data_IF_499364528480
#
_entry.id   IF_499364528480
#
_cell.length_a   1.000
_cell.length_b   1.000
_cell.length_c   1.000
_cell.angle_alpha   90.00
_cell.angle_beta   90.00
_cell.angle_gamma   90.00
#
_symmetry.space_group_name_H-M   'P 1'
#
loop_
_entity.id
_entity.type
_entity.pdbx_description
1 polymer ?
#
# COMPACT_ATOMS: atom_id res chain seq x y z
N UNK A 1 50.72 -15.67 -63.37
CA UNK A 1 49.48 -14.96 -62.73
C UNK A 1 48.78 -15.53 -61.55
N UNK A 2 48.94 -14.97 -60.58
CA UNK A 2 48.72 -15.52 -58.84
C UNK A 2 47.30 -14.58 -58.65
N UNK A 3 46.61 -15.41 -58.51
CA UNK A 3 45.28 -14.59 -57.69
C UNK A 3 45.07 -14.76 -56.33
N UNK A 4 45.15 -13.81 -55.56
CA UNK A 4 44.72 -14.12 -54.02
C UNK A 4 43.61 -13.78 -54.01
N UNK A 5 43.09 -14.62 -53.43
CA UNK A 5 41.75 -14.92 -52.27
C UNK A 5 41.71 -13.66 -51.37
N UNK A 6 40.87 -13.15 -51.12
CA UNK A 6 40.49 -11.91 -50.45
C UNK A 6 39.47 -12.52 -49.14
N UNK A 7 40.46 -12.97 -47.66
CA UNK A 7 39.92 -13.54 -46.73
C UNK A 7 38.85 -12.22 -46.35
N UNK A 8 37.77 -12.11 -46.51
CA UNK A 8 36.28 -11.29 -45.58
C UNK A 8 36.19 -11.84 -44.44
N UNK A 9 37.02 -11.27 -43.05
CA UNK A 9 36.49 -11.43 -42.12
C UNK A 9 35.63 -10.75 -41.33
N UNK A 10 34.13 -11.46 -41.40
CA UNK A 10 32.51 -11.12 -40.43
C UNK A 10 32.86 -10.88 -39.66
N UNK A 11 32.92 -9.69 -38.76
CA UNK A 11 32.82 -9.22 -37.56
C UNK A 11 31.41 -9.04 -36.88
N UNK A 12 31.09 -10.28 -36.00
CA UNK A 12 29.88 -10.44 -35.62
C UNK A 12 30.06 -9.77 -34.45
N UNK A 13 29.39 -8.32 -34.16
CA UNK A 13 29.55 -7.71 -33.17
C UNK A 13 28.00 -8.11 -32.61
N UNK A 14 28.17 -9.21 -31.55
CA UNK A 14 27.38 -9.08 -30.32
C UNK A 14 26.94 -7.95 -29.30
N UNK A 15 26.04 -7.83 -29.94
CA UNK A 15 25.13 -6.79 -29.13
C UNK A 15 24.65 -7.39 -27.66
N UNK A 16 25.36 -7.21 -26.59
CA UNK A 16 24.79 -7.92 -25.29
C UNK A 16 24.03 -6.69 -24.48
N UNK A 17 22.80 -6.95 -24.97
CA UNK A 17 21.39 -6.08 -24.37
C UNK A 17 22.01 -6.42 -22.97
N UNK A 18 22.24 -5.63 -21.98
CA UNK A 18 22.14 -5.94 -20.83
C UNK A 18 20.96 -5.33 -20.17
N UNK A 19 20.39 -6.90 -19.82
CA UNK A 19 18.66 -6.84 -19.32
C UNK A 19 19.32 -5.90 -17.82
N UNK A 20 18.08 -4.65 -17.81
CA UNK A 20 18.62 -3.86 -16.28
C UNK A 20 18.19 -5.03 -15.02
N UNK A 21 18.86 -5.25 -14.21
CA UNK A 21 18.50 -6.24 -13.34
C UNK A 21 17.10 -5.47 -12.48
N UNK A 22 16.45 -6.66 -12.38
CA UNK A 22 15.14 -6.15 -11.69
C UNK A 22 15.46 -5.72 -10.31
N UNK A 23 14.75 -4.08 -9.91
CA UNK A 23 15.10 -3.56 -8.66
C UNK A 23 14.23 -4.25 -7.22
N UNK A 24 14.62 -4.13 -6.42
CA UNK A 24 13.99 -4.86 -4.81
C UNK A 24 12.59 -5.11 -5.00
N UNK A 25 12.06 -3.88 -5.29
CA UNK A 25 10.42 -3.95 -5.84
C UNK A 25 9.62 -4.43 -7.06
N UNK A 26 10.70 -4.72 -8.07
CA UNK A 26 10.36 -6.02 -9.23
C UNK A 26 10.09 -7.13 -8.40
N UNK A 27 11.12 -7.24 -7.72
CA UNK A 27 11.69 -8.61 -7.19
C UNK A 27 10.40 -9.05 -6.44
N UNK A 28 10.17 -8.50 -5.71
CA UNK A 28 9.11 -8.61 -4.67
C UNK A 28 7.77 -8.76 -5.08
N UNK A 29 7.25 -8.15 -6.12
CA UNK A 29 6.50 -8.58 -6.70
C UNK A 29 6.39 -10.08 -7.70
N UNK A 30 7.34 -9.91 -8.40
CA UNK A 30 7.52 -11.30 -9.04
C UNK A 30 7.70 -12.62 -8.00
N UNK A 31 7.87 -12.50 -6.95
CA UNK A 31 8.14 -13.68 -6.32
C UNK A 31 7.44 -15.05 -6.42
N UNK A 32 8.11 -15.92 -6.41
CA UNK A 32 7.18 -17.42 -6.89
C UNK A 32 6.26 -17.67 -5.34
N UNK A 33 6.14 -16.92 -4.34
CA UNK A 33 5.66 -17.66 -3.39
C UNK A 33 4.51 -17.00 -3.28
N UNK A 34 4.03 -15.93 -4.00
CA UNK A 34 2.52 -15.06 -4.00
C UNK A 34 1.49 -15.69 -4.73
N UNK A 35 0.42 -15.67 -4.41
CA UNK A 35 -0.83 -16.40 -4.67
C UNK A 35 -1.32 -15.43 -6.21
N UNK A 36 -2.30 -16.51 -6.65
CA UNK A 36 -2.14 -16.34 -8.13
C UNK A 36 -3.18 -15.34 -8.15
N UNK A 37 -4.07 -15.31 -7.46
CA UNK A 37 -5.21 -13.91 -6.81
C UNK A 37 -4.28 -12.88 -6.44
N UNK A 38 -3.62 -12.29 -6.23
CA UNK A 38 -2.68 -10.97 -6.03
C UNK A 38 -1.78 -10.92 -7.30
N UNK A 39 -1.79 -11.72 -8.12
CA UNK A 39 -0.65 -11.59 -9.16
C UNK A 39 -1.87 -11.10 -10.19
N UNK A 40 -3.19 -11.29 -9.99
CA UNK A 40 -4.10 -11.32 -11.09
C UNK A 40 -4.58 -9.72 -10.98
N UNK A 41 -4.23 -9.27 -9.48
CA UNK A 41 -4.74 -8.24 -8.98
C UNK A 41 -3.39 -7.00 -9.19
N UNK A 42 -2.52 -7.38 -9.31
CA UNK A 42 -1.18 -6.69 -9.50
C UNK A 42 -1.57 -5.52 -10.87
N UNK A 43 -1.82 -5.97 -12.34
CA UNK A 43 -1.89 -4.68 -13.00
C UNK A 43 -3.00 -3.78 -13.02
N UNK A 44 -3.90 -4.07 -12.06
CA UNK A 44 -4.72 -2.75 -11.27
C UNK A 44 -4.36 -1.85 -10.29
N UNK A 45 -3.42 -2.74 -9.60
CA UNK A 45 -2.72 -2.00 -8.03
C UNK A 45 -1.37 -1.15 -8.31
N UNK A 46 -0.33 -1.86 -9.49
CA UNK A 46 0.63 -1.23 -10.19
C UNK A 46 1.68 -1.45 -8.98
N UNK A 47 1.41 -2.49 -7.67
CA UNK A 47 2.56 -2.64 -6.90
C UNK A 47 4.16 -2.44 -6.48
N UNK A 48 4.93 -2.61 -7.61
CA UNK A 48 5.88 -2.14 -7.66
C UNK A 48 6.27 -0.96 -7.41
N UNK A 49 5.21 0.08 -8.19
CA UNK A 49 5.58 1.09 -8.37
C UNK A 49 5.19 2.09 -6.91
N UNK A 50 4.03 1.63 -6.47
CA UNK A 50 3.99 1.88 -4.94
C UNK A 50 4.62 1.81 -3.73
N UNK A 51 5.18 0.73 -4.04
CA UNK A 51 6.29 0.20 -2.88
C UNK A 51 7.68 0.89 -3.44
N UNK A 52 7.92 1.15 -4.99
CA UNK A 52 9.05 2.33 -4.93
C UNK A 52 9.07 3.88 -4.42
N UNK A 53 7.91 4.35 -4.33
CA UNK A 53 7.26 5.94 -4.13
C UNK A 53 7.69 5.73 -2.44
N UNK A 54 7.55 4.51 -1.51
CA UNK A 54 7.78 4.24 0.08
C UNK A 54 8.91 4.18 0.19
N UNK A 55 10.05 4.23 -0.56
CA UNK A 55 11.55 3.93 -0.50
C UNK A 55 11.82 3.21 0.49
N UNK A 56 10.73 2.60 0.97
CA UNK A 56 11.18 0.95 1.93
C UNK A 56 12.19 0.34 1.61
N UNK A 57 13.08 -0.11 2.51
CA UNK A 57 14.55 -0.45 2.35
C UNK A 57 14.34 -2.41 3.37
N UNK A 58 15.45 -2.88 3.07
CA UNK A 58 16.41 -3.76 3.77
C UNK A 58 16.27 -3.60 4.91
N UNK A 59 15.76 -4.14 6.31
CA UNK A 59 16.08 -3.94 7.56
C UNK A 59 15.00 -2.82 8.29
N UNK A 60 13.88 -2.32 7.73
CA UNK A 60 13.05 -1.17 8.11
C UNK A 60 12.16 -2.23 8.69
N UNK A 61 11.29 -1.37 9.94
CA UNK A 61 9.89 -1.35 10.50
C UNK A 61 9.05 -0.72 9.68
N UNK A 62 8.04 -1.49 8.60
CA UNK A 62 7.27 -0.95 8.33
C UNK A 62 5.14 -1.65 9.75
N UNK A 63 4.79 -0.52 9.48
CA UNK A 63 2.97 -0.90 9.52
C UNK A 63 2.26 -0.68 8.08
N UNK A 64 1.91 -1.93 8.27
CA UNK A 64 0.46 -1.82 7.04
C UNK A 64 -0.76 -2.02 8.14
N UNK A 65 -1.72 -0.70 7.79
CA UNK A 65 -2.84 -0.38 8.98
C UNK A 65 -3.93 -0.63 8.22
N UNK A 66 -5.09 -1.67 8.41
CA UNK A 66 -5.92 -2.36 8.02
C UNK A 66 -5.87 -2.74 7.01
N UNK A 67 -4.62 -3.61 6.96
CA UNK A 67 -3.84 -4.21 6.12
C UNK A 67 -4.92 -5.69 4.90
N UNK A 68 -6.27 -5.69 5.68
CA UNK A 68 -7.61 -6.71 5.46
C UNK A 68 -6.43 -8.57 5.31
N UNK A 69 -6.32 -8.42 4.06
CA UNK A 69 -5.62 -10.08 3.60
C UNK A 69 -4.18 -10.07 3.60
N UNK A 70 -3.65 -9.05 3.86
CA UNK A 70 -1.99 -8.19 3.80
C UNK A 70 -1.27 -8.78 2.49
N UNK A 71 -2.04 -8.51 1.33
CA UNK A 71 -1.29 -7.94 0.25
C UNK A 71 -0.15 -7.00 0.17
N UNK A 72 -0.33 -5.88 0.91
CA UNK A 72 1.32 -5.51 0.83
C UNK A 72 1.87 -5.44 2.30
N UNK A 73 1.47 -6.29 2.86
CA UNK A 73 2.14 -6.42 4.24
C UNK A 73 3.30 -7.73 3.82
N UNK A 74 2.79 -8.60 2.67
CA UNK A 74 3.46 -9.58 1.95
C UNK A 74 4.82 -9.22 1.23
N UNK A 75 4.19 -8.38 0.34
CA UNK A 75 5.19 -7.50 -1.04
C UNK A 75 6.41 -6.60 -0.32
N UNK A 76 5.79 -5.81 1.33
CA UNK A 76 6.80 -5.61 2.09
C UNK A 76 7.80 -6.39 2.78
N UNK A 77 7.03 -7.36 3.30
CA UNK A 77 8.43 -8.31 3.70
C UNK A 77 9.25 -9.04 2.77
N UNK A 78 9.08 -9.05 1.71
CA UNK A 78 9.95 -9.18 0.83
C UNK A 78 11.06 -8.38 0.16
N UNK A 79 10.80 -7.03 0.46
CA UNK A 79 11.57 -5.80 0.61
C UNK A 79 12.30 -5.59 1.46
N UNK A 80 11.64 -5.31 2.93
CA UNK A 80 12.52 -5.31 3.76
C UNK A 80 13.66 -6.64 4.52
N UNK A 81 13.12 -7.60 3.95
CA UNK A 81 13.91 -8.79 4.10
C UNK A 81 13.48 -9.37 5.74
N UNK A 82 14.69 -10.16 6.05
CA UNK A 82 15.01 -11.01 6.95
C UNK A 82 15.04 -10.34 8.36
N UNK A 83 15.87 -9.16 7.92
CA UNK A 83 16.00 -8.05 9.16
C UNK A 83 15.20 -6.79 9.27
N UNK A 84 14.09 -6.84 8.50
CA UNK A 84 13.02 -5.74 8.64
C UNK A 84 12.23 -6.55 9.45
N UNK A 85 11.13 -5.95 9.67
CA UNK A 85 9.66 -6.85 9.75
C UNK A 85 8.72 -5.86 9.66
N UNK A 86 7.58 -6.31 9.33
CA UNK A 86 6.23 -5.93 8.66
C UNK A 86 5.19 -6.07 9.54
N UNK A 87 4.32 -4.84 10.46
CA UNK A 87 3.24 -5.06 11.57
C UNK A 87 1.83 -5.29 10.50
N UNK A 88 1.33 -5.67 10.59
CA UNK A 88 0.22 -6.08 10.02
C UNK A 88 -0.99 -6.03 11.05
N UNK A 89 -1.61 -4.84 10.91
CA UNK A 89 -2.22 -4.09 11.81
C UNK A 89 -3.52 -4.48 11.35
N UNK A 90 -4.48 -5.42 12.05
CA UNK A 90 -5.86 -5.06 11.60
C UNK A 90 -7.18 -4.81 12.69
N UNK A 91 -8.18 -4.80 12.25
CA UNK A 91 -9.14 -4.65 13.73
C UNK A 91 -10.00 -5.58 13.59
N UNK A 92 -10.74 -6.18 14.18
CA UNK A 92 -11.54 -7.43 14.25
C UNK A 92 -12.39 -7.73 12.69
N UNK A 93 -12.82 -6.44 12.16
CA UNK A 93 -13.68 -6.24 10.75
C UNK A 93 -12.95 -6.60 10.17
N UNK A 94 -11.76 -5.84 9.60
CA UNK A 94 -11.13 -6.22 8.85
C UNK A 94 -10.18 -7.89 8.86
N UNK A 95 -10.05 -8.60 9.81
CA UNK A 95 -9.78 -9.64 10.17
C UNK A 95 -11.03 -10.59 9.63
N UNK A 96 -12.10 -10.29 10.36
CA UNK A 96 -13.16 -11.18 9.75
C UNK A 96 -13.25 -11.08 8.37
N UNK A 97 -13.49 -10.04 7.46
CA UNK A 97 -13.40 -9.52 5.80
C UNK A 97 -12.27 -10.47 5.51
N UNK A 98 -11.30 -10.70 5.61
CA UNK A 98 -9.77 -10.87 5.14
C UNK A 98 -9.71 -12.58 6.01
N UNK A 99 -10.34 -13.16 6.47
CA UNK A 99 -10.22 -14.62 7.13
C UNK A 99 -9.30 -15.24 6.37
N UNK A 100 -10.52 -15.98 5.12
CA UNK A 100 -9.39 -17.15 4.80
C UNK A 100 -8.28 -16.62 3.91
N UNK A 101 -8.35 -15.41 2.84
CA UNK A 101 -7.03 -15.26 2.41
C UNK A 101 -6.06 -14.82 3.08
N UNK A 102 -6.09 -14.29 4.42
CA UNK A 102 -5.49 -13.97 5.53
C UNK A 102 -4.30 -15.41 6.38
N UNK A 103 -5.32 -16.18 6.71
CA UNK A 103 -5.07 -17.70 7.13
C UNK A 103 -4.20 -18.07 5.81
N UNK A 104 -4.48 -18.42 4.65
CA UNK A 104 -3.85 -18.91 3.97
C UNK A 104 -2.63 -18.13 3.77
N UNK A 105 -2.32 -16.98 3.40
CA UNK A 105 -1.03 -15.94 3.24
C UNK A 105 0.12 -16.18 4.86
N UNK A 106 -0.03 -16.36 6.00
CA UNK A 106 0.34 -16.24 6.80
C UNK A 106 0.63 -18.16 7.72
N UNK A 107 0.03 -18.97 6.69
CA UNK A 107 0.21 -20.45 6.86
C UNK A 107 2.16 -21.07 7.12
N UNK A 108 2.06 -21.88 7.74
CA UNK A 108 3.39 -22.52 7.73
C UNK A 108 4.20 -21.34 8.00
N UNK A 109 4.23 -20.26 8.66
CA UNK A 109 5.26 -19.13 8.88
C UNK A 109 6.35 -18.75 7.57
N UNK A 110 5.18 -18.76 6.69
CA UNK A 110 6.13 -18.15 5.56
C UNK A 110 6.54 -17.10 5.46
N UNK A 111 6.15 -16.01 5.78
CA UNK A 111 6.42 -14.70 6.08
C UNK A 111 6.94 -14.62 7.61
N UNK A 112 8.06 -15.12 7.91
CA UNK A 112 8.65 -15.13 9.06
C UNK A 112 8.61 -13.83 9.99
N UNK A 113 8.89 -12.52 8.96
CA UNK A 113 9.14 -11.21 9.27
C UNK A 113 7.68 -10.42 9.15
N UNK A 114 6.49 -11.21 9.56
CA UNK A 114 5.52 -10.35 8.94
C UNK A 114 4.85 -10.82 10.69
N UNK A 115 4.49 -9.84 11.26
CA UNK A 115 3.89 -9.75 12.71
C UNK A 115 2.61 -9.75 12.48
N UNK A 116 1.12 -10.32 12.68
CA UNK A 116 -0.08 -9.97 12.40
C UNK A 116 -0.85 -9.70 13.89
N UNK A 117 -1.25 -8.57 13.97
CA UNK A 117 -2.02 -8.12 14.95
C UNK A 117 -3.05 -7.90 14.85
N UNK A 118 -4.49 -7.80 15.77
CA UNK A 118 -5.87 -7.45 15.52
C UNK A 118 -6.09 -6.51 17.26
N UNK A 119 -5.74 -5.59 16.95
CA UNK A 119 -6.22 -4.30 17.90
C UNK A 119 -6.97 -3.31 17.12
N UNK A 120 -7.35 -2.80 18.74
CA UNK A 120 -8.50 -1.32 18.70
C UNK A 120 -7.72 -0.42 18.04
N UNK A 121 -8.15 0.13 17.05
CA UNK A 121 -7.75 1.44 16.04
C UNK A 121 -7.57 2.49 17.24
N UNK A 122 -8.86 2.41 18.28
CA UNK A 122 -8.59 3.63 19.14
C UNK A 122 -7.47 3.54 20.28
N UNK A 123 -6.93 2.42 20.59
CA UNK A 123 -5.70 2.67 21.56
C UNK A 123 -4.88 1.07 21.05
N UNK A 124 -4.33 1.27 19.38
CA UNK A 124 -3.36 0.26 19.08
C UNK A 124 -1.48 0.12 20.26
N UNK A 125 -1.76 1.46 20.87
CA UNK A 125 -0.59 1.38 21.87
C UNK A 125 0.95 1.51 21.21
N UNK A 126 0.82 1.52 19.73
CA UNK A 126 2.31 1.63 18.90
C UNK A 126 3.45 2.52 19.74
N UNK A 127 4.47 1.73 20.10
CA UNK A 127 5.80 2.12 20.65
C UNK A 127 6.05 3.30 19.89
N UNK A 128 6.57 4.90 20.61
CA UNK A 128 6.83 5.78 19.74
C UNK A 128 8.11 5.69 19.49
N UNK A 129 8.44 6.16 17.87
CA UNK A 129 9.84 6.23 17.24
C UNK A 129 9.84 5.36 17.05
N UNK A 130 8.80 4.22 16.65
CA UNK A 130 9.88 2.54 16.24
C UNK A 130 9.82 2.29 14.82
N UNK A 131 8.86 3.07 14.07
CA UNK A 131 8.20 2.74 12.44
C UNK A 131 8.92 3.79 11.82
N UNK A 132 9.57 2.98 10.82
CA UNK A 132 10.35 3.61 9.36
C UNK A 132 9.35 3.89 8.53
N UNK A 133 8.01 3.72 8.07
CA UNK A 133 7.48 3.64 7.29
C UNK A 133 5.73 3.21 8.01
N UNK A 134 4.60 4.00 7.38
CA UNK A 134 3.34 3.48 7.60
C UNK A 134 2.53 3.10 6.69
N UNK A 135 1.69 2.46 6.03
CA UNK A 135 1.15 2.30 5.04
C UNK A 135 -0.55 2.49 5.55
N UNK A 136 -1.05 3.19 4.67
CA UNK A 136 -2.67 3.23 4.46
C UNK A 136 -3.34 3.27 3.20
N UNK A 137 -3.27 2.22 2.94
CA UNK A 137 -3.69 1.43 1.47
C UNK A 137 -5.02 1.39 0.88
N UNK A 138 -5.67 2.23 0.55
CA UNK A 138 -6.87 2.57 0.35
C UNK A 138 -8.08 1.58 1.65
N UNK A 139 -7.88 2.43 2.58
CA UNK A 139 -8.19 2.68 3.87
C UNK A 139 -8.69 3.51 4.83
N UNK A 140 -7.79 4.47 4.15
CA UNK A 140 -7.74 5.95 4.83
C UNK A 140 -9.20 6.60 5.21
N UNK A 141 -10.30 6.50 4.34
CA UNK A 141 -11.90 6.60 4.20
C UNK A 141 -12.38 5.98 5.04
N UNK A 142 -11.63 4.50 5.65
CA UNK A 142 -12.72 3.86 6.45
C UNK A 142 -12.67 4.24 7.91
N UNK A 143 -11.76 5.08 8.16
CA UNK A 143 -11.01 6.14 9.74
C UNK A 143 -12.35 7.07 9.95
N UNK A 144 -12.77 7.42 8.91
CA UNK A 144 -14.05 8.80 8.39
C UNK A 144 -15.29 7.67 8.30
N UNK A 145 -15.60 6.34 8.01
CA UNK A 145 -16.66 5.57 7.98
C UNK A 145 -17.39 5.46 9.17
N UNK A 146 -18.56 5.46 9.24
CA UNK A 146 -19.53 4.98 10.45
C UNK A 146 -20.54 4.06 10.15
N UNK A 147 -20.55 3.03 10.80
CA UNK A 147 -21.41 1.55 11.08
C UNK A 147 -22.96 2.15 11.28
N UNK A 148 -23.34 2.75 10.38
CA UNK A 148 -25.21 3.57 11.51
C UNK A 148 -25.64 2.69 11.26
N UNK A 149 -25.45 1.41 10.24
CA UNK A 149 -26.51 0.53 10.37
C UNK A 149 -26.55 -1.03 10.91
N UNK A 150 -25.17 -1.24 11.39
CA UNK A 150 -24.98 -2.23 12.31
C UNK A 150 -24.52 -3.17 11.55
N UNK A 151 -24.37 -3.13 10.28
CA UNK A 151 -23.89 -3.48 8.89
C UNK A 151 -22.38 -4.53 9.29
N UNK A 152 -21.87 -4.22 10.18
CA UNK A 152 -20.89 -4.95 10.93
C UNK A 152 -20.87 -6.34 12.07
N UNK A 153 -22.13 -6.18 12.74
CA UNK A 153 -22.83 -6.36 13.87
C UNK A 153 -21.73 -6.41 14.53
N UNK A 154 -21.11 -4.78 14.87
CA UNK A 154 -20.70 -4.51 15.92
C UNK A 154 -18.76 -4.77 16.19
N UNK A 155 -18.46 -5.27 14.81
CA UNK A 155 -16.93 -5.45 14.60
C UNK A 155 -16.15 -3.80 14.06
N UNK A 156 -16.79 -3.02 13.94
CA UNK A 156 -16.41 -1.73 13.48
C UNK A 156 -16.86 -0.87 14.34
N UNK A 157 -16.25 -0.86 15.39
CA UNK A 157 -16.75 0.60 16.44
C UNK A 157 -16.36 2.03 15.96
N UNK A 158 -16.75 3.17 16.64
CA UNK A 158 -17.16 4.33 16.23
C UNK A 158 -15.42 4.58 16.25
N UNK A 159 -14.77 5.13 15.10
CA UNK A 159 -13.13 5.29 15.16
C UNK A 159 -12.99 6.64 15.71
N UNK A 160 -12.09 7.27 16.87
CA UNK A 160 -11.43 8.45 16.96
C UNK A 160 -10.03 8.59 16.17
N UNK A 161 -10.76 9.10 14.66
CA UNK A 161 -10.00 9.11 13.64
C UNK A 161 -8.40 10.20 13.92
N UNK A 162 -8.93 11.38 14.41
CA UNK A 162 -7.82 12.46 14.96
C UNK A 162 -7.13 11.43 15.74
N UNK A 163 -7.02 10.63 16.74
CA UNK A 163 -6.66 9.78 18.13
C UNK A 163 -5.87 8.84 17.17
N UNK A 164 -6.20 8.19 16.26
CA UNK A 164 -5.61 7.29 15.21
C UNK A 164 -4.49 7.66 14.41
N UNK A 165 -4.49 8.47 13.73
CA UNK A 165 -3.80 9.69 13.05
C UNK A 165 -2.54 10.15 13.88
N UNK A 166 -2.82 10.69 15.25
CA UNK A 166 -1.92 11.29 16.11
C UNK A 166 -1.19 10.00 16.96
N UNK A 167 -1.53 8.49 16.92
CA UNK A 167 -0.77 7.52 17.75
C UNK A 167 0.37 7.29 16.43
N UNK A 168 -0.06 6.95 14.99
CA UNK A 168 0.56 6.57 14.06
C UNK A 168 2.15 7.57 13.68
N UNK A 169 1.68 9.35 13.87
CA UNK A 169 2.37 9.84 14.08
C UNK A 169 3.16 9.92 14.87
N UNK A 170 3.08 9.00 16.07
CA UNK A 170 4.09 9.03 17.01
C UNK A 170 4.74 7.58 17.40
N UNK A 171 4.42 7.18 16.22
CA UNK A 171 4.88 5.85 16.43
C UNK A 171 5.93 6.18 15.25
N UNK A 172 5.81 6.81 14.45
CA UNK A 172 7.12 6.67 13.19
C UNK A 172 8.06 7.45 13.80
N UNK A 173 9.42 7.28 13.28
CA UNK A 173 10.78 7.76 13.84
C UNK A 173 10.34 9.36 12.45
N UNK A 174 11.36 10.05 13.73
CA UNK A 174 11.47 11.48 12.44
C UNK A 174 12.19 11.41 10.96
N UNK A 175 11.83 11.70 10.20
CA UNK A 175 11.88 11.61 8.70
C UNK A 175 10.82 10.53 8.08
N UNK A 176 10.03 9.54 9.30
CA UNK A 176 9.37 8.75 8.95
C UNK A 176 8.81 8.51 7.86
N UNK A 177 8.10 7.33 7.07
CA UNK A 177 7.27 7.79 5.84
C UNK A 177 5.95 7.23 5.92
N UNK A 178 5.00 8.26 5.62
CA UNK A 178 3.58 7.87 5.33
C UNK A 178 3.24 7.08 4.16
N UNK A 179 2.93 6.21 3.46
CA UNK A 179 2.31 5.72 2.33
C UNK A 179 0.84 6.30 2.45
N UNK A 180 0.09 6.59 1.64
CA UNK A 180 -1.02 6.94 1.10
C UNK A 180 -1.70 6.58 0.32
N UNK A 181 -2.64 5.65 -0.06
CA UNK A 181 -3.52 5.53 -1.41
C UNK A 181 -4.91 5.23 -1.18
N UNK A 182 -5.87 5.83 -1.51
CA UNK A 182 -7.09 5.96 -1.41
C UNK A 182 -7.76 6.74 -2.64
N UNK A 183 -8.98 5.83 -2.73
CA UNK A 183 -10.09 6.64 -3.72
C UNK A 183 -10.48 7.79 -3.68
N UNK A 184 -10.14 8.40 -4.74
CA UNK A 184 -10.55 9.95 -4.85
C UNK A 184 -12.22 9.57 -4.70
N UNK A 185 -12.46 10.75 -3.92
CA UNK A 185 -13.82 11.95 -4.30
C UNK A 185 -14.06 12.97 -4.85
N UNK A 186 -15.32 13.45 -5.03
CA UNK A 186 -15.19 14.70 -5.67
C UNK A 186 -14.68 15.79 -4.62
N UNK A 187 -14.06 16.80 -5.84
CA UNK A 187 -13.35 18.14 -4.99
C UNK A 187 -14.81 18.72 -4.14
N UNK A 188 -14.53 19.40 -2.95
CA UNK A 188 -15.49 19.70 -1.53
C UNK A 188 -16.35 19.01 -0.67
N UNK A 189 -15.97 17.71 -1.27
CA UNK A 189 -17.07 16.06 -0.27
C UNK A 189 -16.13 16.14 1.19
N UNK A 190 -14.50 17.02 0.96
CA UNK A 190 -13.61 15.93 2.38
C UNK A 190 -13.97 14.81 2.66
N UNK A 191 -14.39 14.67 3.45
CA UNK A 191 -14.85 13.07 4.18
C UNK A 191 -15.98 12.23 4.23
N UNK A 192 -16.76 13.31 3.97
CA UNK A 192 -18.38 13.10 3.98
C UNK A 192 -18.52 12.18 2.65
N UNK A 193 -18.06 11.56 1.89
CA UNK A 193 -17.78 11.01 0.76
C UNK A 193 -17.75 9.30 1.31
N UNK A 194 -16.68 9.20 2.44
CA UNK A 194 -16.81 8.30 3.58
C UNK A 194 -17.45 7.14 3.54
N UNK A 195 -18.53 7.53 4.29
CA UNK A 195 -19.52 6.95 4.65
C UNK A 195 -20.65 5.73 3.52
N UNK A 196 -20.54 6.59 2.17
CA UNK A 196 -21.92 5.95 1.50
C UNK A 196 -21.09 5.58 0.41
N UNK A 197 -19.50 6.04 0.02
CA UNK A 197 -18.92 5.87 -1.40
C UNK A 197 -17.62 4.84 -1.48
N UNK A 198 -17.52 5.27 0.42
CA UNK A 198 -15.87 4.45 0.60
C UNK A 198 -14.66 5.40 -0.06
N UNK A 199 -14.64 6.57 -0.61
CA UNK A 199 -13.96 7.48 -0.97
C UNK A 199 -13.61 8.76 -0.04
N UNK A 200 -12.35 9.42 -0.51
CA UNK A 200 -12.23 10.48 -0.20
C UNK A 200 -11.56 11.80 -0.91
N UNK A 201 -11.89 13.13 -0.63
CA UNK A 201 -11.06 13.65 -1.42
C UNK A 201 -9.65 14.35 -0.92
N UNK A 202 -8.72 13.98 -2.09
CA UNK A 202 -6.99 14.13 -1.49
C UNK A 202 -6.38 15.74 -0.77
N UNK A 203 -7.40 16.18 -1.69
CA UNK A 203 -6.76 17.93 -0.84
C UNK A 203 -7.62 18.09 0.65
N UNK A 204 -8.28 16.92 1.27
CA UNK A 204 -8.94 17.12 2.74
C UNK A 204 -7.47 16.19 3.51
N UNK A 205 -7.71 15.09 2.73
CA UNK A 205 -5.93 13.84 2.96
C UNK A 205 -4.87 14.76 3.46
N UNK A 206 -4.21 15.48 2.26
CA UNK A 206 -3.31 16.33 2.82
C UNK A 206 -3.57 17.65 3.93
N UNK A 207 -4.46 18.39 3.82
CA UNK A 207 -4.60 18.99 5.04
C UNK A 207 -4.86 18.18 6.52
N UNK A 208 -5.43 16.72 6.05
CA UNK A 208 -5.75 16.28 7.68
C UNK A 208 -3.94 15.58 8.07
N UNK A 209 -2.88 15.23 7.47
CA UNK A 209 -1.70 15.04 7.58
C UNK A 209 -0.65 16.13 7.96
N UNK A 210 -1.27 16.86 7.35
CA UNK A 210 0.06 18.65 7.66
C UNK A 210 -0.28 18.88 8.77
N UNK A 211 -1.58 19.23 8.97
CA UNK A 211 -2.14 19.47 10.57
C UNK A 211 -1.78 18.76 11.74
N UNK A 212 -0.70 17.49 11.33
CA UNK A 212 -0.09 16.64 12.35
C UNK A 212 1.43 16.23 12.19
N UNK A 213 2.15 17.70 11.25
CA UNK A 213 3.34 17.61 10.79
C UNK A 213 4.00 16.74 9.99
N UNK A 214 3.20 16.38 9.09
CA UNK A 214 3.81 15.77 8.05
C UNK A 214 4.05 16.69 6.77
N UNK A 215 4.88 16.45 5.79
CA UNK A 215 4.72 16.90 4.33
C UNK A 215 4.63 16.08 3.36
N UNK A 216 4.07 16.63 2.48
CA UNK A 216 3.76 15.90 1.27
C UNK A 216 5.35 16.00 0.30
N UNK A 217 6.27 14.66 0.10
CA UNK A 217 7.31 14.77 -0.50
C UNK A 217 7.53 13.72 -2.17
N UNK A 218 6.21 13.16 -1.75
CA UNK A 218 5.90 12.65 -3.50
C UNK A 218 4.40 12.43 -3.74
N UNK A 219 4.24 12.67 -5.05
CA UNK A 219 2.72 12.10 -5.68
C UNK A 219 2.82 11.18 -6.36
N UNK A 220 1.70 10.77 -7.15
CA UNK A 220 1.78 9.84 -8.77
C UNK A 220 0.32 9.50 -8.75
N UNK A 221 0.57 9.49 -10.15
CA UNK A 221 -0.54 9.43 -11.26
C UNK A 221 -1.19 8.05 -11.33
N UNK A 222 0.18 6.60 -11.18
CA UNK A 222 -0.15 5.43 -11.83
C UNK A 222 -1.33 4.98 -11.24
N UNK A 223 -2.56 5.46 -10.52
CA UNK A 223 -3.66 4.61 -9.93
C UNK A 223 -4.45 5.87 -10.72
N UNK A 224 -4.27 6.75 -11.41
CA UNK A 224 -5.77 7.94 -11.86
C UNK A 224 -5.92 7.38 -12.83
N UNK A 225 -7.72 7.35 -12.75
CA UNK A 225 -8.69 7.01 -13.91
C UNK A 225 -9.49 7.78 -14.13
N UNK A 226 -9.01 8.92 -15.22
CA UNK A 226 -9.79 10.12 -15.28
C UNK A 226 -11.29 10.09 -15.50
N UNK A 227 -11.72 8.77 -16.26
CA UNK A 227 -13.36 8.28 -16.82
C UNK A 227 -13.76 7.95 -15.41
N UNK A 228 -13.08 7.75 -14.25
CA UNK A 228 -14.08 7.32 -12.69
C UNK A 228 -14.90 8.85 -12.63
N UNK A 229 -16.28 8.34 -12.60
CA UNK A 229 -17.11 9.62 -12.32
C UNK A 229 -17.35 10.34 -10.27
N UNK A 230 -16.53 9.42 -9.76
CA UNK A 230 -16.14 9.17 -8.12
C UNK A 230 -18.18 9.38 -7.58
N UNK A 231 -19.02 8.47 -8.55
CA UNK A 231 -20.43 8.75 -7.87
C UNK A 231 -20.78 7.18 -7.26
N UNK A 232 -19.65 6.54 -7.60
CA UNK A 232 -20.45 4.99 -7.24
C UNK A 232 -19.49 4.43 -6.00
N UNK A 233 -19.81 3.51 -5.23
CA UNK A 233 -19.08 2.80 -4.34
C UNK A 233 -18.13 2.43 -4.64
N UNK A 234 -16.66 2.42 -3.90
CA UNK A 234 -15.49 2.07 -4.21
C UNK A 234 -14.99 0.23 -4.45
N UNK A 235 -15.74 -0.28 -3.37
CA UNK A 235 -15.45 -1.89 -3.58
C UNK A 235 -16.29 -2.84 -4.01
N UNK A 236 -17.21 -2.13 -4.64
CA UNK A 236 -18.37 -3.25 -5.20
C UNK A 236 -18.92 -2.41 -6.73
N UNK A 237 -19.48 -3.91 -7.20
CA UNK A 237 -20.24 -3.30 -8.57
C UNK A 237 -19.59 -2.73 -9.51
N UNK A 238 -20.43 -1.65 -10.19
CA UNK A 238 -19.29 -1.41 -11.48
C UNK A 238 -18.05 -0.49 -11.79
N UNK A 239 -18.00 -0.19 -10.35
CA UNK A 239 -16.76 0.69 -9.95
C UNK A 239 -15.72 -0.25 -9.54
N UNK A 240 -15.69 -1.57 -9.05
CA UNK A 240 -14.97 -2.45 -8.42
C UNK A 240 -13.27 -2.69 -9.33
N UNK A 241 -12.63 -2.06 -8.76
CA UNK A 241 -11.27 -2.39 -9.62
C UNK A 241 -10.87 -1.49 -10.73
N UNK A 242 -12.02 -0.37 -11.31
CA UNK A 242 -11.73 1.00 -11.67
C UNK A 242 -11.89 2.35 -11.31
N UNK A 243 -12.02 2.26 -9.89
CA UNK A 243 -11.86 3.94 -9.05
C UNK A 243 -10.56 4.45 -9.72
N UNK A 244 -10.83 5.68 -9.44
CA UNK A 244 -9.64 6.93 -9.38
C UNK A 244 -9.19 6.72 -8.27
N UNK A 245 -7.65 6.96 -8.11
CA UNK A 245 -7.23 6.71 -6.50
C UNK A 245 -6.06 7.26 -6.76
N UNK A 246 -5.71 8.14 -5.68
CA UNK A 246 -4.64 9.00 -5.32
C UNK A 246 -3.14 8.31 -4.73
N UNK A 247 -2.11 8.38 -4.58
CA UNK A 247 -1.31 7.98 -4.06
C UNK A 247 -0.61 9.44 -3.89
N UNK A 248 -0.32 9.25 -2.24
CA UNK A 248 0.69 10.42 -1.64
C UNK A 248 1.83 9.95 -0.73
N UNK A 249 3.16 10.55 -0.63
CA UNK A 249 3.80 10.04 0.21
C UNK A 249 4.00 11.27 0.93
N UNK A 250 3.76 10.96 2.22
CA UNK A 250 4.26 12.01 3.47
C UNK A 250 5.40 11.86 4.18
N UNK A 251 6.09 12.55 4.77
CA UNK A 251 7.11 12.34 5.43
C UNK A 251 7.40 13.42 6.88
N UNK A 252 7.30 12.62 8.09
CA UNK A 252 6.98 13.15 9.30
C UNK A 252 8.47 14.21 9.26
N UNK A 253 7.87 15.34 9.59
CA UNK A 253 8.90 16.57 9.89
C UNK A 253 9.14 16.46 11.35
#
# INVERSE_FOLDING_TARGET
MTRNPLLLCMLCLLTFAHAKAADVYDAAVAHAGRSAADLKRDPLDHPADILRLSGIKSGMQVADVLAGDGYYSELASYVVGPKGRVFMINNAAFDHWGEGPLQARLASNRLSNVEHETLDLNDMNLKAHSLDAVFLIKVYHDLYWVDSGGATGGLWPRIDTAGVLDQLARALKPGGILLLVDHSARAGTGHSAASGLHRIEESYAVKDFEARGFKVVAKSDVLRRPDDARDLISYKGPALGKTDRFVLVFRKT
#
